data_IF_375555576624
#
_entry.id   IF_375555576624
#
_cell.length_a   1.000
_cell.length_b   1.000
_cell.length_c   1.000
_cell.angle_alpha   90.00
_cell.angle_beta   90.00
_cell.angle_gamma   90.00
#
_symmetry.space_group_name_H-M   'P 1'
#
loop_
_entity.id
_entity.type
_entity.pdbx_description
1 polymer ?
#
# COMPACT_ATOMS: atom_id res chain seq x y z
N UNK A 1 16.40 4.09 17.55
CA UNK A 1 17.25 4.23 16.55
C UNK A 1 16.34 5.21 15.49
N UNK A 2 17.31 6.08 14.82
CA UNK A 2 16.33 6.90 13.58
C UNK A 2 15.23 5.94 12.58
N UNK A 3 14.17 6.15 12.02
CA UNK A 3 13.45 5.53 11.27
C UNK A 3 12.63 6.27 10.12
N UNK A 4 12.86 6.02 8.95
CA UNK A 4 12.10 7.00 8.20
C UNK A 4 10.44 6.37 7.49
N UNK A 5 9.78 7.19 7.06
CA UNK A 5 8.51 6.71 7.12
C UNK A 5 8.51 7.47 5.34
N UNK A 6 7.81 6.32 5.13
CA UNK A 6 7.25 6.76 3.03
C UNK A 6 5.90 6.07 3.12
N UNK A 7 5.05 6.95 2.38
CA UNK A 7 3.65 6.94 2.12
C UNK A 7 2.86 6.66 0.39
N UNK A 8 2.55 5.89 0.31
CA UNK A 8 1.67 5.91 -0.74
C UNK A 8 0.42 5.53 -0.61
N UNK A 9 -0.54 5.75 -1.95
CA UNK A 9 -1.81 5.88 -2.06
C UNK A 9 -2.20 4.49 -3.15
N UNK A 10 -3.43 3.57 -2.98
CA UNK A 10 -3.82 2.78 -3.50
C UNK A 10 -5.00 2.52 -3.57
N UNK A 11 -5.05 2.63 -5.20
CA UNK A 11 -6.99 2.96 -5.74
C UNK A 11 -7.01 1.44 -5.95
N UNK A 12 -8.36 0.99 -5.39
CA UNK A 12 -8.32 -0.39 -5.29
C UNK A 12 -10.11 -0.72 -5.51
N UNK A 13 -10.17 -0.85 -7.03
CA UNK A 13 -11.71 -1.56 -7.51
C UNK A 13 -12.05 -2.58 -7.80
N UNK A 14 -13.64 -3.35 -7.37
CA UNK A 14 -13.98 -4.37 -7.94
C UNK A 14 -15.40 -4.55 -8.03
N UNK A 15 -15.82 -4.53 -8.66
CA UNK A 15 -17.47 -4.53 -9.72
C UNK A 15 -17.68 -6.11 -9.30
N UNK A 16 -17.12 -7.11 -8.66
CA UNK A 16 -18.15 -8.13 -8.03
C UNK A 16 -18.91 -7.90 -6.41
N UNK A 17 -19.78 -8.67 -6.84
CA UNK A 17 -20.58 -8.65 -5.88
C UNK A 17 -19.98 -8.66 -4.38
N UNK A 18 -18.84 -9.21 -3.92
CA UNK A 18 -17.80 -9.73 -3.01
C UNK A 18 -16.66 -8.64 -2.64
N UNK A 19 -16.76 -7.52 -3.72
CA UNK A 19 -15.86 -6.61 -4.07
C UNK A 19 -15.10 -6.10 -2.12
N UNK A 20 -15.66 -6.03 -1.36
CA UNK A 20 -15.22 -5.34 -0.27
C UNK A 20 -14.27 -6.11 0.51
N UNK A 21 -14.55 -7.62 0.21
CA UNK A 21 -13.50 -8.81 0.91
C UNK A 21 -12.39 -9.17 -0.32
N UNK A 22 -12.72 -9.58 -1.29
CA UNK A 22 -11.71 -9.02 -2.64
C UNK A 22 -10.85 -8.20 -2.11
N UNK A 23 -10.83 -6.77 -1.68
CA UNK A 23 -9.97 -5.69 -1.03
C UNK A 23 -9.48 -6.14 -0.07
N UNK A 24 -10.11 -6.67 0.68
CA UNK A 24 -9.47 -6.82 2.50
C UNK A 24 -8.74 -7.89 2.08
N UNK A 25 -9.07 -8.94 1.08
CA UNK A 25 -7.89 -9.98 1.34
C UNK A 25 -6.79 -9.35 0.41
N UNK A 26 -6.80 -8.68 -0.59
CA UNK A 26 -5.92 -7.68 -1.15
C UNK A 26 -4.86 -6.95 -0.29
N UNK A 27 -5.36 -6.11 0.53
CA UNK A 27 -4.79 -5.08 1.43
C UNK A 27 -4.23 -6.18 2.44
N UNK A 28 -4.33 -7.32 3.36
CA UNK A 28 -3.79 -8.46 3.81
C UNK A 28 -2.41 -8.80 3.12
N UNK A 29 -2.74 -9.14 1.87
CA UNK A 29 -1.23 -9.32 1.32
C UNK A 29 -0.71 -8.51 1.11
N UNK A 30 -0.50 -6.93 1.31
CA UNK A 30 0.53 -6.36 1.47
C UNK A 30 0.91 -6.12 2.75
N UNK A 31 0.59 -6.55 3.80
CA UNK A 31 1.36 -6.84 5.00
C UNK A 31 2.42 -7.62 4.82
N UNK A 32 3.25 -7.94 3.86
CA UNK A 32 4.26 -9.34 4.08
C UNK A 32 5.04 -8.81 5.37
N UNK A 33 5.31 -9.74 6.13
CA UNK A 33 6.43 -9.85 7.12
C UNK A 33 8.01 -9.36 6.39
N UNK A 34 8.22 -7.83 6.25
CA UNK A 34 9.70 -7.67 5.84
C UNK A 34 10.72 -6.82 7.06
N UNK A 35 10.94 -7.87 7.12
CA UNK A 35 12.48 -7.52 8.44
C UNK A 35 12.75 -5.83 8.50
N UNK A 36 12.57 -5.54 9.70
CA UNK A 36 12.87 -4.22 10.12
C UNK A 36 11.84 -2.61 9.67
N UNK A 37 10.51 -3.24 8.63
CA UNK A 37 9.21 -2.97 8.30
C UNK A 37 8.19 -2.46 8.67
N UNK A 38 8.36 -1.77 9.19
CA UNK A 38 6.75 -1.81 9.61
C UNK A 38 5.56 -1.17 8.77
N UNK A 39 4.47 -2.09 7.89
CA UNK A 39 3.36 -1.39 7.20
C UNK A 39 2.17 -0.86 8.03
N UNK A 40 1.65 -0.20 7.48
CA UNK A 40 0.32 0.63 8.18
C UNK A 40 -0.65 0.70 7.02
N UNK A 41 -1.58 0.22 7.03
CA UNK A 41 -2.93 0.56 5.83
C UNK A 41 -3.82 1.09 6.80
N UNK A 42 -3.82 2.49 5.99
CA UNK A 42 -5.01 3.62 6.50
C UNK A 42 -6.22 3.33 5.06
N UNK A 43 -7.96 3.05 5.98
CA UNK A 43 -9.16 3.60 4.88
C UNK A 43 -9.12 4.75 5.01
N UNK A 44 -8.93 5.66 3.73
CA UNK A 44 -9.14 7.38 3.15
C UNK A 44 -10.52 7.22 2.59
N UNK A 45 -11.15 6.02 2.42
CA UNK A 45 -12.98 5.77 1.92
C UNK A 45 -12.80 5.59 0.43
N UNK A 46 -13.78 4.75 -0.06
CA UNK A 46 -13.46 3.98 -1.22
C UNK A 46 -13.62 4.95 -2.50
N UNK A 47 -12.36 4.47 -3.53
CA UNK A 47 -11.55 3.25 -3.68
C UNK A 47 -10.32 3.82 -3.36
N UNK A 48 -10.03 4.55 -2.39
CA UNK A 48 -8.53 4.64 -1.61
C UNK A 48 -8.10 4.40 -0.36
N UNK A 49 -7.08 3.77 -0.24
CA UNK A 49 -6.08 3.38 0.87
C UNK A 49 -5.01 3.89 0.81
N UNK A 50 -4.52 4.08 2.15
CA UNK A 50 -3.12 4.69 2.43
C UNK A 50 -2.63 3.87 2.62
N UNK A 51 -1.33 3.54 2.27
CA UNK A 51 -0.06 2.71 2.88
C UNK A 51 0.92 3.67 3.81
N UNK A 52 1.35 2.81 4.51
CA UNK A 52 2.91 3.86 4.89
C UNK A 52 4.09 3.04 5.30
N UNK A 53 4.82 2.74 4.90
CA UNK A 53 5.72 2.03 5.36
C UNK A 53 6.92 3.10 6.36
N UNK A 54 7.15 2.21 7.76
CA UNK A 54 8.53 2.67 8.11
C UNK A 54 9.58 1.86 8.51
N UNK A 55 10.81 2.44 8.22
CA UNK A 55 11.76 1.33 8.18
C UNK A 55 13.03 2.03 8.39
N UNK A 56 14.17 1.16 8.79
CA UNK A 56 15.44 2.13 9.35
C UNK A 56 16.24 3.13 7.74
N UNK A 57 15.65 2.63 6.97
CA UNK A 57 16.55 3.97 5.55
C UNK A 57 15.53 3.63 4.85
N UNK A 58 15.99 4.55 3.88
CA UNK A 58 14.68 5.32 2.44
C UNK A 58 15.25 3.61 1.41
N UNK A 59 16.10 3.59 1.32
CA UNK A 59 15.73 2.22 -0.08
C UNK A 59 14.80 0.69 0.63
N UNK A 60 15.18 0.18 1.83
CA UNK A 60 14.21 -0.19 2.77
C UNK A 60 12.65 -0.31 2.42
N UNK A 61 12.42 1.17 2.80
CA UNK A 61 11.21 1.71 2.96
C UNK A 61 10.80 2.40 1.69
N UNK A 62 11.60 2.45 0.41
CA UNK A 62 10.28 2.44 -0.66
C UNK A 62 10.21 1.06 -1.46
N UNK A 63 11.36 0.37 -1.24
CA UNK A 63 11.43 -1.25 -1.67
C UNK A 63 10.49 -2.24 -1.33
N UNK A 64 9.77 -1.78 -0.10
CA UNK A 64 8.63 -2.71 0.97
C UNK A 64 7.50 -2.13 0.68
N UNK A 65 7.60 -0.56 0.26
CA UNK A 65 5.97 0.06 0.26
C UNK A 65 6.20 -0.49 -1.62
N UNK A 66 6.77 -0.45 -2.45
CA UNK A 66 6.48 -0.76 -4.25
C UNK A 66 5.80 -2.53 -4.06
N UNK A 67 6.62 -3.42 -3.15
CA UNK A 67 6.34 -4.55 -3.02
C UNK A 67 5.22 -4.46 -2.61
N UNK A 68 4.62 -4.09 -1.22
CA UNK A 68 3.60 -4.29 -0.61
C UNK A 68 2.08 -4.06 -1.74
N UNK A 69 2.57 -2.60 -2.39
CA UNK A 69 1.80 -2.27 -3.28
C UNK A 69 1.49 -2.80 -4.09
N UNK A 70 2.35 -3.85 -5.07
CA UNK A 70 2.42 -4.28 -6.09
C UNK A 70 1.68 -5.83 -5.42
N UNK A 71 1.88 -6.38 -4.21
CA UNK A 71 1.28 -7.65 -3.72
C UNK A 71 -0.31 -7.94 -3.81
N UNK A 72 -0.87 -6.59 -3.33
CA UNK A 72 -1.96 -5.91 -2.93
C UNK A 72 -2.80 -6.41 -4.33
N UNK A 73 -2.41 -5.30 -5.44
CA UNK A 73 -2.77 -5.34 -6.68
C UNK A 73 -3.13 -6.52 -7.46
N UNK A 74 -1.48 -7.42 -7.03
CA UNK A 74 -1.65 -8.30 -7.74
C UNK A 74 -2.53 -9.56 -7.55
N UNK A 75 -3.00 -9.41 -6.03
CA UNK A 75 -4.02 -10.33 -5.51
C UNK A 75 -5.22 -9.59 -5.93
N UNK A 76 -5.63 -8.32 -6.13
CA UNK A 76 -6.73 -7.80 -6.59
C UNK A 76 -7.35 -8.13 -7.97
N UNK A 77 -6.33 -8.02 -8.74
CA UNK A 77 -6.46 -8.20 -10.28
C UNK A 77 -6.58 -9.54 -10.99
N UNK A 78 -6.06 -10.97 -9.78
CA UNK A 78 -6.35 -12.14 -9.96
C UNK A 78 -8.03 -12.47 -9.51
N UNK A 79 -8.22 -11.86 -8.95
CA UNK A 79 -9.22 -11.61 -8.86
C UNK A 79 -10.62 -10.42 -9.36
N UNK A 80 -10.05 -10.57 -10.71
CA UNK A 80 -10.84 -9.63 -11.67
C UNK A 80 -11.14 -8.35 -10.82
N UNK A 81 -10.62 -7.55 -9.66
CA UNK A 81 -10.48 -6.10 -9.80
C UNK A 81 -9.93 -5.25 -10.05
N UNK A 82 -9.24 -4.08 -9.96
CA UNK A 82 -8.85 -2.75 -10.97
C UNK A 82 -7.95 -2.46 -9.33
N UNK A 83 -6.63 -2.32 -9.42
CA UNK A 83 -5.29 -1.84 -8.45
C UNK A 83 -4.74 -0.86 -9.32
N UNK A 84 -4.09 0.24 -8.47
CA UNK A 84 -3.43 1.14 -9.00
C UNK A 84 -2.88 1.56 -7.96
N UNK A 85 -1.53 1.98 -8.02
CA UNK A 85 -0.48 2.81 -7.22
C UNK A 85 -0.27 4.19 -6.79
N UNK A 86 -0.32 5.14 -6.33
CA UNK A 86 -0.44 6.19 -6.41
C UNK A 86 1.05 6.85 -5.77
N UNK A 87 1.82 6.84 -6.24
CA UNK A 87 3.21 7.46 -5.28
C UNK A 87 2.90 9.12 -4.72
N UNK A 88 3.00 9.48 -3.46
CA UNK A 88 2.91 10.86 -3.61
C UNK A 88 4.15 11.51 -3.96
N UNK A 89 4.35 12.08 -5.42
CA UNK A 89 5.72 13.12 -5.50
C UNK A 89 6.15 13.83 -3.93
N UNK A 90 7.31 13.85 -3.86
CA UNK A 90 8.07 14.88 -2.79
C UNK A 90 7.51 15.93 -2.76
N UNK A 91 6.43 16.28 -2.12
CA UNK A 91 6.28 17.73 -1.53
C UNK A 91 7.04 17.64 -0.39
N UNK A 92 8.21 18.16 -0.83
CA UNK A 92 9.06 19.28 -0.33
C UNK A 92 8.45 20.22 0.67
N UNK A 93 8.68 20.00 2.24
CA UNK A 93 8.31 20.99 2.90
C UNK A 93 7.77 22.27 2.40
N UNK A 94 7.08 22.42 2.26
CA UNK A 94 6.50 23.84 2.36
C UNK A 94 6.69 24.11 4.05
N UNK A 95 7.90 25.30 3.72
CA UNK A 95 8.51 26.35 4.76
C UNK A 95 8.67 27.22 3.86
#
# INVERSE_FOLDING_TARGET
MPRVTVAGNLILTSTKPDGVNIIRRALRSAEPKIPDAEIELTYLGAPTYRIKVTAPDYKKAEKALEKAAAAAIGVLERSGGEGKFVKKPKSGKAA
#
